data_IF_965159109325
#
_entry.id   IF_965159109325
#
_cell.length_a   1.000
_cell.length_b   1.000
_cell.length_c   1.000
_cell.angle_alpha   90.00
_cell.angle_beta   90.00
_cell.angle_gamma   90.00
#
_symmetry.space_group_name_H-M   'P 1'
#
loop_
_entity.id
_entity.type
_entity.pdbx_description
1 polymer ?
#
# COMPACT_ATOMS: atom_id res chain seq x y z
N UNK A 1 8.14 15.16 4.25
CA UNK A 1 7.03 15.38 2.82
C UNK A 1 6.26 14.46 2.47
N UNK A 2 5.12 14.12 2.25
CA UNK A 2 4.23 13.26 1.70
C UNK A 2 3.63 13.48 0.26
N UNK A 3 4.33 13.35 -0.72
CA UNK A 3 3.81 14.34 -2.06
C UNK A 3 1.98 13.70 -2.73
N UNK A 4 1.80 12.23 -2.22
CA UNK A 4 0.72 11.71 -2.34
C UNK A 4 -0.79 12.84 -1.28
N UNK A 5 -0.05 13.39 -0.47
CA UNK A 5 -1.35 13.78 0.19
C UNK A 5 -1.40 15.09 0.19
N UNK A 6 -0.16 15.82 -0.35
CA UNK A 6 -0.22 17.02 -0.48
C UNK A 6 0.64 17.81 1.08
N UNK A 7 1.07 16.53 2.15
CA UNK A 7 0.79 17.37 3.40
C UNK A 7 2.52 16.48 3.96
N UNK A 8 3.11 17.34 5.07
CA UNK A 8 4.11 17.10 5.72
C UNK A 8 3.16 15.64 6.85
N UNK A 9 3.96 14.83 6.97
CA UNK A 9 3.64 13.29 7.44
C UNK A 9 5.01 13.56 8.89
N UNK A 10 4.42 13.94 9.76
CA UNK A 10 5.22 14.17 11.49
C UNK A 10 4.57 13.74 12.44
N UNK A 11 5.17 13.98 13.54
CA UNK A 11 4.95 13.02 15.18
C UNK A 11 3.04 13.24 15.22
N UNK A 12 2.64 14.68 15.10
CA UNK A 12 1.47 14.07 15.46
C UNK A 12 0.46 13.72 14.66
N UNK A 13 0.82 13.52 13.42
CA UNK A 13 0.06 12.48 12.70
C UNK A 13 0.38 11.62 12.20
N UNK A 14 1.46 11.03 12.57
CA UNK A 14 1.94 9.84 12.15
C UNK A 14 1.35 8.63 11.90
N UNK A 15 0.37 8.60 13.36
CA UNK A 15 -0.70 7.58 13.99
C UNK A 15 -1.80 7.13 12.35
N UNK A 16 -2.34 8.50 12.59
CA UNK A 16 -3.49 8.30 11.54
C UNK A 16 -2.82 8.26 9.75
N UNK A 17 -1.47 8.53 9.50
CA UNK A 17 -0.69 7.94 8.51
C UNK A 17 -0.83 6.60 8.06
N UNK A 18 -0.48 5.98 9.33
CA UNK A 18 -0.71 4.63 9.52
C UNK A 18 -1.49 3.51 9.04
N UNK A 19 -2.61 4.50 10.18
CA UNK A 19 -4.03 3.89 9.66
C UNK A 19 -4.57 4.22 8.82
N UNK A 20 -4.61 5.32 7.81
CA UNK A 20 -4.68 5.27 6.56
C UNK A 20 -4.15 4.18 5.26
N UNK A 21 -2.75 4.05 5.91
CA UNK A 21 -1.94 3.03 4.98
C UNK A 21 -2.48 1.95 5.10
N UNK A 22 -2.84 1.06 6.04
CA UNK A 22 -3.38 -0.08 6.63
C UNK A 22 -4.91 0.12 5.80
N UNK A 23 -5.45 0.79 6.25
CA UNK A 23 -7.05 0.86 5.70
C UNK A 23 -7.08 0.78 3.86
N UNK A 24 -6.03 1.64 3.02
CA UNK A 24 -5.67 1.91 1.93
C UNK A 24 -5.61 0.02 1.47
N UNK A 25 -4.06 -0.35 2.36
CA UNK A 25 -4.07 -2.06 2.03
C UNK A 25 -5.18 -2.93 2.13
N UNK A 26 -5.79 -2.85 3.11
CA UNK A 26 -7.21 -3.34 2.98
C UNK A 26 -8.48 -3.22 1.93
N UNK A 27 -8.32 -1.65 1.14
CA UNK A 27 -9.34 -1.70 0.51
C UNK A 27 -8.86 -2.17 -1.12
N UNK A 28 -7.53 -1.96 -1.57
CA UNK A 28 -6.69 -2.92 -2.47
C UNK A 28 -6.76 -3.88 -2.51
N UNK A 29 -6.37 -4.57 -1.17
CA UNK A 29 -6.48 -5.94 -1.05
C UNK A 29 -8.42 -6.47 -1.47
N UNK A 30 -9.03 -6.19 -1.30
CA UNK A 30 -10.86 -6.44 -1.31
C UNK A 30 -11.13 -6.07 -2.65
N UNK A 31 -10.76 -4.88 -3.30
CA UNK A 31 -10.75 -5.01 -5.02
C UNK A 31 -10.22 -5.90 -5.49
N UNK A 32 -8.88 -6.32 -5.44
CA UNK A 32 -8.14 -7.07 -6.03
C UNK A 32 -8.91 -8.71 -5.64
N UNK A 33 -9.69 -9.02 -4.70
CA UNK A 33 -10.14 -10.13 -4.86
C UNK A 33 -11.71 -10.03 -5.74
N UNK A 34 -12.37 -9.10 -5.74
CA UNK A 34 -13.33 -8.99 -6.07
C UNK A 34 -13.28 -9.13 -7.19
N UNK A 35 -12.34 -8.72 -7.96
CA UNK A 35 -12.14 -7.78 -9.36
C UNK A 35 -11.55 -9.27 -10.13
N UNK A 36 -10.38 -10.37 -9.16
CA UNK A 36 -10.41 -11.91 -9.48
C UNK A 36 -11.34 -12.83 -9.22
N UNK A 37 -12.22 -12.45 -8.40
CA UNK A 37 -13.57 -13.25 -8.28
C UNK A 37 -14.57 -13.35 -9.71
N UNK A 38 -14.51 -12.04 -10.06
CA UNK A 38 -15.27 -11.26 -11.42
C UNK A 38 -14.86 -12.22 -12.79
N UNK A 39 -13.47 -12.14 -12.92
CA UNK A 39 -12.48 -12.85 -14.20
C UNK A 39 -12.99 -14.00 -14.09
N UNK A 40 -12.74 -15.14 -12.66
CA UNK A 40 -13.20 -16.39 -12.21
C UNK A 40 -14.64 -16.77 -12.81
N UNK A 41 -15.22 -16.29 -12.03
CA UNK A 41 -17.29 -16.51 -12.33
C UNK A 41 -17.69 -15.90 -13.37
N UNK A 42 -16.82 -14.72 -14.18
CA UNK A 42 -17.22 -14.23 -15.28
C UNK A 42 -17.24 -15.53 -16.56
N UNK A 43 -16.33 -16.12 -16.47
CA UNK A 43 -16.36 -17.36 -17.34
C UNK A 43 -17.76 -17.86 -17.54
N UNK A 44 -18.76 -18.07 -16.22
CA UNK A 44 -19.25 -19.18 -15.61
C UNK A 44 -20.86 -18.16 -15.98
N UNK A 45 -21.48 -17.30 -17.18
CA UNK A 45 -22.58 -16.90 -17.06
C UNK A 45 -23.78 -17.89 -17.55
N UNK A 46 -24.68 -18.06 -16.99
CA UNK A 46 -26.07 -19.03 -17.54
C UNK A 46 -26.92 -18.07 -18.09
N UNK A 47 -26.74 -17.06 -18.30
CA UNK A 47 -27.79 -15.94 -19.06
C UNK A 47 -27.23 -15.51 -20.48
N UNK A 48 -26.89 -16.48 -21.02
CA UNK A 48 -26.27 -16.18 -22.20
C UNK A 48 -27.58 -16.69 -23.23
N UNK A 49 -28.27 -15.09 -23.21
CA UNK A 49 -29.45 -15.50 -24.17
C UNK A 49 -28.66 -15.17 -25.87
N UNK A 50 -28.78 -16.29 -26.54
CA UNK A 50 -28.41 -17.10 -27.47
C UNK A 50 -28.58 -15.96 -28.77
N UNK A 51 -29.16 -14.82 -28.38
CA UNK A 51 -30.01 -14.04 -29.49
C UNK A 51 -29.44 -12.42 -29.84
N UNK A 52 -28.51 -12.13 -28.84
CA UNK A 52 -27.93 -10.61 -29.12
C UNK A 52 -26.71 -10.02 -29.67
N UNK A 53 -26.37 -10.18 -31.09
CA UNK A 53 -25.07 -9.66 -31.66
C UNK A 53 -24.31 -8.50 -30.96
N UNK A 54 -25.12 -7.34 -30.22
CA UNK A 54 -24.51 -6.55 -29.85
C UNK A 54 -23.91 -6.94 -28.13
N UNK A 55 -23.51 -8.42 -27.88
CA UNK A 55 -23.18 -8.17 -26.52
C UNK A 55 -22.07 -9.00 -26.21
N UNK A 56 -20.98 -9.53 -27.36
CA UNK A 56 -19.68 -9.31 -27.47
C UNK A 56 -19.01 -8.59 -27.36
N UNK A 57 -18.83 -7.44 -27.65
CA UNK A 57 -18.14 -5.91 -27.20
C UNK A 57 -18.13 -5.66 -25.40
N UNK A 58 -19.35 -6.18 -24.67
CA UNK A 58 -19.62 -5.57 -23.52
C UNK A 58 -19.41 -6.48 -22.67
N UNK A 59 -19.02 -8.00 -22.80
CA UNK A 59 -18.40 -8.76 -22.14
C UNK A 59 -17.06 -8.88 -22.09
N UNK A 60 -16.25 -8.65 -23.42
CA UNK A 60 -15.12 -8.22 -23.41
C UNK A 60 -14.65 -7.22 -23.04
N UNK A 61 -15.31 -5.99 -22.71
CA UNK A 61 -15.03 -4.60 -22.52
C UNK A 61 -15.01 -4.99 -20.64
N UNK A 62 -16.19 -5.43 -19.71
CA UNK A 62 -16.07 -5.50 -18.77
C UNK A 62 -15.21 -6.87 -18.09
N UNK A 63 -14.57 -8.05 -19.33
CA UNK A 63 -13.14 -8.78 -18.90
C UNK A 63 -12.26 -7.83 -18.55
N UNK A 64 -11.98 -6.82 -19.19
CA UNK A 64 -10.64 -6.25 -20.15
C UNK A 64 -10.97 -5.08 -18.62
N UNK A 65 -12.13 -4.46 -18.52
CA UNK A 65 -11.93 -3.67 -17.38
C UNK A 65 -11.32 -4.43 -16.20
N UNK A 66 -11.59 -5.20 -15.85
CA UNK A 66 -11.55 -6.48 -13.95
C UNK A 66 -10.19 -6.95 -14.33
N UNK A 67 -9.30 -7.16 -15.55
CA UNK A 67 -8.34 -7.35 -15.69
C UNK A 67 -7.52 -6.25 -15.14
N UNK A 68 -7.29 -4.94 -16.30
CA UNK A 68 -6.90 -3.32 -15.72
C UNK A 68 -7.00 -2.89 -14.27
N UNK A 69 -8.44 -3.38 -13.73
CA UNK A 69 -8.13 -2.89 -12.62
C UNK A 69 -7.29 -4.28 -11.36
N UNK A 70 -7.58 -4.80 -11.92
CA UNK A 70 -6.60 -6.28 -10.79
C UNK A 70 -4.82 -5.65 -11.17
N UNK A 71 -4.42 -5.48 -12.45
CA UNK A 71 -3.09 -4.83 -12.54
C UNK A 71 -2.63 -3.89 -11.89
N UNK A 72 -3.51 -2.47 -11.86
CA UNK A 72 -3.60 -1.66 -11.34
C UNK A 72 -3.27 -1.69 -9.70
N UNK A 73 -4.77 -2.16 -9.00
CA UNK A 73 -4.88 -2.74 -7.48
C UNK A 73 -3.60 -3.60 -7.32
N UNK A 74 -3.34 -4.15 -7.93
CA UNK A 74 -2.36 -5.42 -7.33
C UNK A 74 -0.44 -4.91 -7.26
N UNK A 75 -0.39 -3.59 -8.17
CA UNK A 75 0.56 -2.54 -8.17
C UNK A 75 0.56 -1.74 -7.12
N UNK A 76 -0.48 -0.96 -6.64
CA UNK A 76 -0.71 -0.54 -5.95
C UNK A 76 -0.40 -0.59 -4.30
N UNK A 77 -1.14 -2.07 -4.22
CA UNK A 77 -1.05 -3.07 -3.01
C UNK A 77 0.42 -3.71 -2.55
N UNK A 78 1.13 -3.55 -3.74
CA UNK A 78 2.48 -4.36 -3.60
C UNK A 78 3.56 -2.88 -2.77
N UNK A 79 2.90 -1.93 -3.67
CA UNK A 79 3.67 -0.42 -3.30
C UNK A 79 3.10 0.00 -1.56
N UNK A 80 2.12 -0.09 -1.60
CA UNK A 80 1.34 0.24 0.08
C UNK A 80 1.66 -0.99 1.15
N UNK A 81 2.05 -2.49 0.88
CA UNK A 81 2.15 -2.96 1.77
C UNK A 81 3.42 -3.35 2.16
N UNK A 82 4.73 -3.01 1.17
CA UNK A 82 5.77 -3.33 1.50
C UNK A 82 6.29 -1.60 1.88
N UNK A 83 5.21 -0.27 1.48
CA UNK A 83 5.60 1.21 2.44
C UNK A 83 5.11 0.85 4.03
N UNK A 84 3.89 -0.04 4.59
CA UNK A 84 3.32 -0.65 5.74
C UNK A 84 4.68 -1.30 6.41
N UNK A 85 5.13 -2.30 5.53
CA UNK A 85 6.08 -2.94 6.56
C UNK A 85 7.94 -1.81 6.90
N UNK A 86 7.97 -1.21 5.74
CA UNK A 86 8.43 -0.28 6.33
C UNK A 86 8.60 0.30 7.39
N UNK A 87 7.12 0.85 7.75
CA UNK A 87 7.15 1.86 8.49
C UNK A 87 6.73 1.26 9.83
N UNK A 88 5.92 0.05 9.73
CA UNK A 88 5.84 -1.35 11.35
C UNK A 88 7.57 -1.33 11.37
N UNK A 89 8.25 -1.45 10.87
CA UNK A 89 10.16 -1.92 10.78
C UNK A 89 10.55 -0.45 11.96
N UNK A 90 9.84 0.82 11.24
CA UNK A 90 10.65 1.91 11.79
C UNK A 90 9.90 2.01 13.59
N UNK A 91 8.88 1.73 13.16
CA UNK A 91 8.19 1.86 14.46
C UNK A 91 8.87 0.92 15.83
N UNK A 92 9.19 -0.06 15.39
CA UNK A 92 9.62 -1.40 16.04
C UNK A 92 10.84 -1.04 16.79
N UNK A 93 11.60 -0.14 15.71
CA UNK A 93 13.07 0.29 16.21
C UNK A 93 13.01 1.38 17.11
N UNK A 94 11.97 1.65 17.28
CA UNK A 94 11.41 3.29 17.80
C UNK A 94 12.35 4.85 16.99
N UNK A 95 12.36 4.27 15.36
CA UNK A 95 12.87 5.66 15.19
C UNK A 95 11.67 6.05 14.18
N UNK A 96 12.25 7.62 13.67
CA UNK A 96 11.33 8.02 12.20
C UNK A 96 11.90 7.82 11.20
N UNK A 97 11.23 7.87 9.79
CA UNK A 97 12.20 7.56 8.79
C UNK A 97 13.31 8.84 8.40
N UNK A 98 13.28 9.80 8.48
CA UNK A 98 13.76 10.71 8.62
C UNK A 98 15.19 10.97 9.58
N UNK A 99 15.28 10.09 10.75
CA UNK A 99 16.63 9.52 11.60
C UNK A 99 16.90 8.33 10.96
N UNK A 100 16.33 7.88 10.74
CA UNK A 100 16.97 6.25 9.66
C UNK A 100 17.29 6.65 8.49
N UNK A 101 17.07 7.95 7.87
CA UNK A 101 17.35 7.59 6.41
C UNK A 101 18.32 9.25 6.52
N UNK A 102 18.64 9.48 8.14
CA UNK A 102 20.04 10.81 8.03
C UNK A 102 21.02 10.20 9.14
N UNK A 103 20.76 9.31 9.27
CA UNK A 103 21.49 8.46 10.50
C UNK A 103 22.74 8.69 10.71
N UNK A 104 23.75 8.55 9.21
CA UNK A 104 24.94 8.93 9.61
C UNK A 104 25.39 10.27 9.60
N UNK A 105 25.03 10.83 9.14
CA UNK A 105 24.51 12.47 9.29
C UNK A 105 24.78 12.70 10.78
N UNK A 106 23.42 12.42 11.14
CA UNK A 106 23.57 12.57 13.12
C UNK A 106 24.41 11.96 13.57
N UNK A 107 24.65 11.09 13.65
CA UNK A 107 25.45 10.20 14.45
C UNK A 107 27.18 11.18 14.18
N UNK A 108 27.45 11.61 12.52
CA UNK A 108 28.79 11.99 12.52
C UNK A 108 28.47 13.57 13.34
N UNK A 109 27.65 14.20 13.18
CA UNK A 109 27.53 15.86 14.29
C UNK A 109 27.56 15.72 15.40
N UNK A 110 27.11 14.39 16.03
CA UNK A 110 26.89 14.11 17.41
C UNK A 110 28.48 13.38 17.94
N UNK A 111 29.13 12.76 17.15
CA UNK A 111 30.63 12.40 17.22
C UNK A 111 30.44 10.76 17.94
N UNK A 112 29.01 10.13 17.15
CA UNK A 112 28.44 8.98 17.63
C UNK A 112 29.28 8.03 16.91
N UNK A 113 28.92 6.79 16.86
CA UNK A 113 29.63 5.51 15.72
C UNK A 113 28.50 5.85 14.84
N UNK A 114 28.05 4.92 13.98
CA UNK A 114 27.76 5.33 12.48
C UNK A 114 26.62 3.87 12.45
N UNK A 115 26.56 3.27 13.29
CA UNK A 115 25.16 1.91 13.87
C UNK A 115 24.66 2.40 14.92
N UNK A 116 24.70 3.47 15.73
CA UNK A 116 23.99 3.92 17.05
C UNK A 116 22.71 3.98 16.13
N UNK A 117 21.63 4.20 17.64
CA UNK A 117 20.39 4.88 17.37
C UNK A 117 20.61 5.12 18.36
N UNK A 118 20.77 7.12 18.41
CA UNK A 118 20.35 8.31 19.15
C UNK A 118 19.38 7.71 20.60
N UNK A 119 18.43 7.88 20.06
CA UNK A 119 17.08 7.99 20.42
C UNK A 119 16.11 6.95 20.76
N UNK A 120 16.63 5.50 20.21
CA UNK A 120 15.97 4.51 20.68
C UNK A 120 16.19 4.24 22.56
N UNK A 121 14.79 4.43 22.79
CA UNK A 121 14.70 4.15 24.32
C UNK A 121 14.58 2.13 24.58
N UNK A 122 14.30 1.50 23.92
CA UNK A 122 13.94 0.13 24.01
C UNK A 122 12.61 0.03 23.97
N UNK A 123 12.11 -1.22 23.93
CA UNK A 123 10.53 -1.58 24.37
C UNK A 123 10.07 -1.35 25.50
N UNK A 124 9.04 0.08 25.74
CA UNK A 124 8.19 0.03 26.90
C UNK A 124 7.30 -0.97 27.36
N UNK A 125 8.35 -1.92 28.20
CA UNK A 125 7.52 -3.24 28.94
C UNK A 125 6.20 -2.42 29.54
#
# INVERSE_FOLDING_TARGET
>A
HCLWLGNCVGELNHRAFISYLVAQGILLLWVFVAASSSLINGSHDPSADPGSEKRVPLSFLKGLAAVVCCLLCGVLAIAVFTLVAFQIMLVVRGETTWENLRRAKINESQQLPPLVRPYDRGVRN
#
